data_IF_684236923025
#
_entry.id   IF_684236923025
#
_cell.length_a   1.000
_cell.length_b   1.000
_cell.length_c   1.000
_cell.angle_alpha   90.00
_cell.angle_beta   90.00
_cell.angle_gamma   90.00
#
_symmetry.space_group_name_H-M   'P 1'
#
loop_
_entity.id
_entity.type
_entity.pdbx_description
1 polymer ?
#
# COMPACT_ATOMS: atom_id res chain seq x y z
N UNK A 1 3.75 14.92 17.05
CA UNK A 1 3.61 14.71 15.88
C UNK A 1 2.81 14.87 15.47
N UNK A 2 1.78 15.60 13.96
CA UNK A 2 0.42 15.34 13.56
C UNK A 2 0.28 13.90 13.04
N UNK A 3 -0.99 13.44 13.40
CA UNK A 3 -1.37 11.72 12.69
C UNK A 3 -1.76 12.44 11.35
N UNK A 4 -1.07 11.27 10.31
CA UNK A 4 -1.60 11.61 9.26
C UNK A 4 -3.02 10.90 8.96
N UNK A 5 -3.94 11.58 7.59
CA UNK A 5 -5.07 10.98 7.91
C UNK A 5 -5.32 10.21 6.29
N UNK A 6 -5.02 8.77 6.49
CA UNK A 6 -4.90 8.18 5.14
C UNK A 6 -6.17 8.12 4.44
N UNK A 7 -7.52 8.48 5.17
CA UNK A 7 -8.93 8.28 4.31
C UNK A 7 -9.20 8.98 3.07
N UNK A 8 -8.43 10.26 2.62
CA UNK A 8 -8.76 10.95 1.59
C UNK A 8 -7.84 10.42 0.62
N UNK A 9 -6.79 9.31 0.62
CA UNK A 9 -5.55 8.98 0.13
C UNK A 9 -6.93 7.91 -0.66
N UNK A 10 -7.04 6.87 0.34
CA UNK A 10 -8.20 5.90 0.13
C UNK A 10 -9.03 5.91 -0.97
N UNK A 11 -9.83 7.05 -0.64
CA UNK A 11 -11.10 7.47 -1.65
C UNK A 11 -10.51 8.07 -2.46
N UNK A 12 -9.57 8.85 -2.96
CA UNK A 12 -9.04 9.06 -4.48
C UNK A 12 -8.63 8.31 -4.90
N UNK A 13 -7.88 7.16 -4.18
CA UNK A 13 -7.38 6.25 -5.31
C UNK A 13 -8.42 5.18 -5.39
N UNK A 14 -9.35 4.79 -4.81
CA UNK A 14 -10.61 4.20 -5.43
C UNK A 14 -11.34 4.85 -6.49
N UNK A 15 -11.68 5.76 -6.32
CA UNK A 15 -11.85 7.04 -7.34
C UNK A 15 -11.68 6.96 -8.84
N UNK A 16 -10.44 6.02 -8.59
CA UNK A 16 -9.53 5.89 -9.72
C UNK A 16 -9.28 4.76 -10.37
N UNK A 17 -9.53 3.92 -9.83
CA UNK A 17 -9.60 2.24 -9.84
C UNK A 17 -10.21 1.56 -11.50
N UNK A 18 -10.70 2.62 -11.93
CA UNK A 18 -11.26 2.27 -12.91
C UNK A 18 -10.71 1.62 -14.50
N UNK A 19 -9.48 2.76 -14.53
CA UNK A 19 -8.13 2.00 -14.87
C UNK A 19 -7.41 1.56 -14.75
N UNK A 20 -7.09 0.93 -13.22
CA UNK A 20 -6.35 0.38 -12.11
C UNK A 20 -6.72 -1.33 -12.73
N UNK A 21 -5.57 -1.85 -13.32
CA UNK A 21 -5.73 -3.55 -13.79
C UNK A 21 -4.60 -4.74 -12.73
N UNK A 22 -4.78 -6.04 -12.98
CA UNK A 22 -2.98 -6.81 -12.28
C UNK A 22 -2.76 -6.30 -13.22
N UNK A 23 -2.92 -6.03 -14.99
CA UNK A 23 -1.83 -6.05 -16.03
C UNK A 23 -1.10 -4.88 -15.89
N UNK A 24 -1.84 -3.91 -15.29
CA UNK A 24 -1.19 -2.10 -14.80
C UNK A 24 -0.33 -2.51 -13.68
N UNK A 25 -0.49 -3.37 -12.72
CA UNK A 25 0.08 -3.59 -11.62
C UNK A 25 1.59 -4.12 -11.75
N UNK A 26 1.28 -5.51 -12.92
CA UNK A 26 2.72 -6.48 -13.50
C UNK A 26 3.47 -5.50 -14.16
N UNK A 27 3.29 -4.36 -14.43
CA UNK A 27 4.22 -3.30 -15.26
C UNK A 27 5.02 -3.15 -14.44
N UNK A 28 3.98 -2.03 -13.78
CA UNK A 28 5.08 -1.53 -12.39
C UNK A 28 6.22 -2.56 -11.61
N UNK A 29 5.80 -3.71 -11.44
CA UNK A 29 6.13 -4.57 -10.44
C UNK A 29 7.27 -5.23 -11.56
N UNK A 30 7.29 -5.37 -12.55
CA UNK A 30 8.72 -5.34 -13.66
C UNK A 30 9.34 -4.68 -13.72
N UNK A 31 8.87 -3.34 -13.46
CA UNK A 31 9.97 -2.08 -14.07
C UNK A 31 10.91 -1.80 -12.16
N UNK A 32 10.14 -1.91 -11.04
CA UNK A 32 10.68 -1.99 -9.50
C UNK A 32 11.99 -2.17 -9.81
N UNK A 33 12.40 -3.62 -10.30
CA UNK A 33 14.28 -4.01 -9.66
C UNK A 33 14.69 -3.50 -10.37
N UNK A 34 14.53 -2.57 -11.68
CA UNK A 34 15.27 -1.45 -12.45
C UNK A 34 16.03 -0.74 -11.68
N UNK A 35 14.66 -0.16 -10.41
CA UNK A 35 14.85 1.33 -10.31
C UNK A 35 15.75 0.73 -8.52
N UNK A 36 15.24 -0.02 -7.97
CA UNK A 36 15.89 -0.86 -6.84
C UNK A 36 16.62 -1.89 -6.85
N UNK A 37 18.05 -1.55 -7.41
CA UNK A 37 18.82 -3.07 -7.23
C UNK A 37 18.76 -3.97 -6.39
N UNK A 38 18.31 -5.44 -6.27
CA UNK A 38 17.97 -6.73 -5.44
C UNK A 38 16.77 -6.61 -5.40
N UNK A 39 15.90 -5.81 -5.94
CA UNK A 39 14.31 -5.66 -5.15
C UNK A 39 13.63 -7.09 -6.08
N UNK A 40 13.25 -7.70 -5.05
CA UNK A 40 12.25 -8.99 -4.84
C UNK A 40 10.78 -8.77 -5.17
N UNK A 41 9.96 -9.41 -5.81
CA UNK A 41 8.61 -9.37 -5.47
C UNK A 41 8.10 -10.70 -4.83
N UNK A 42 7.60 -10.05 -4.11
CA UNK A 42 6.81 -11.18 -2.85
C UNK A 42 5.22 -11.21 -3.26
N UNK A 43 4.70 -11.69 -4.24
CA UNK A 43 3.22 -11.97 -4.31
C UNK A 43 2.48 -13.30 -4.99
N UNK A 44 1.89 -13.76 -4.34
CA UNK A 44 1.17 -15.01 -4.69
C UNK A 44 -0.34 -14.39 -5.67
N UNK A 45 -0.29 -14.22 -6.81
CA UNK A 45 -1.56 -13.93 -7.72
C UNK A 45 -2.64 -15.49 -7.58
N UNK A 46 -2.57 -16.40 -7.16
CA UNK A 46 -3.44 -17.50 -7.23
C UNK A 46 -3.99 -18.08 -5.53
N UNK A 47 -3.21 -16.96 -4.57
CA UNK A 47 -3.67 -17.44 -3.21
C UNK A 47 -4.63 -16.01 -2.35
N UNK A 48 -5.56 -15.07 -3.53
CA UNK A 48 -6.19 -14.12 -3.46
C UNK A 48 -5.22 -12.73 -2.11
N UNK A 49 -3.83 -13.13 -2.21
CA UNK A 49 -3.49 -12.05 -1.74
C UNK A 49 -3.59 -10.10 -2.43
N UNK A 50 -4.38 -9.47 -1.47
CA UNK A 50 -4.13 -8.19 -1.71
C UNK A 50 -3.50 -6.91 -1.59
N UNK A 51 -2.00 -7.55 -1.25
CA UNK A 51 -1.28 -6.92 -1.05
C UNK A 51 0.20 -7.50 -2.09
N UNK A 52 0.84 -6.80 -2.48
CA UNK A 52 2.22 -7.01 -3.11
C UNK A 52 3.26 -6.10 -2.62
N UNK A 53 4.39 -7.24 -1.73
CA UNK A 53 5.43 -6.77 -0.90
C UNK A 53 6.63 -7.00 -2.07
N UNK A 54 7.16 -5.78 -1.66
CA UNK A 54 8.30 -5.71 -2.73
C UNK A 54 9.53 -5.37 -1.25
N UNK A 55 10.45 -6.24 -1.50
CA UNK A 55 11.90 -6.93 -0.45
C UNK A 55 12.64 -6.85 -1.08
N UNK A 56 13.81 -6.62 -0.18
CA UNK A 56 15.46 -6.32 -0.47
C UNK A 56 16.53 -7.38 0.68
N UNK A 57 16.45 -8.06 0.50
CA UNK A 57 18.02 -8.86 1.37
C UNK A 57 17.04 -9.04 2.62
N UNK A 58 16.28 -9.41 2.69
CA UNK A 58 15.30 -9.76 3.62
C UNK A 58 13.87 -8.93 4.45
N UNK A 59 14.47 -7.52 4.16
CA UNK A 59 13.68 -6.38 4.54
C UNK A 59 13.02 -5.70 3.87
N UNK A 60 11.64 -5.52 3.81
CA UNK A 60 10.06 -4.96 3.49
C UNK A 60 10.81 -3.44 3.23
N UNK A 61 10.39 -2.73 1.60
CA UNK A 61 10.55 -1.59 1.30
C UNK A 61 9.41 -0.60 0.72
N UNK A 62 8.67 -1.78 0.33
CA UNK A 62 7.30 -1.10 0.10
C UNK A 62 6.04 -2.17 -0.28
N UNK A 63 5.08 -1.45 0.53
CA UNK A 63 3.78 -2.32 -0.57
C UNK A 63 2.71 -1.71 -1.37
N UNK A 64 2.24 -2.66 -2.42
CA UNK A 64 1.13 -1.94 -3.27
C UNK A 64 0.32 -2.92 -3.43
N UNK A 65 -1.08 -2.04 -3.24
CA UNK A 65 -2.36 -2.70 -2.57
C UNK A 65 -3.11 -3.53 -4.58
N UNK A 66 -3.35 -4.52 -4.41
CA UNK A 66 -3.74 -4.80 -6.04
C UNK A 66 -5.04 -4.59 -6.64
N UNK A 67 -5.99 -4.14 -5.50
CA UNK A 67 -7.54 -3.83 -6.12
C UNK A 67 -7.47 -2.01 -5.89
N UNK A 68 -6.41 -1.32 -5.73
CA UNK A 68 -6.51 0.03 -5.65
C UNK A 68 -5.48 0.44 -6.01
N UNK A 69 -4.83 1.57 -6.76
CA UNK A 69 -3.84 1.95 -6.87
C UNK A 69 -3.24 2.81 -5.74
N UNK A 70 -2.78 2.52 -5.09
CA UNK A 70 -2.30 3.06 -3.39
C UNK A 70 -0.45 2.26 -3.12
N UNK A 71 0.31 2.69 -2.75
CA UNK A 71 1.55 2.10 -2.47
C UNK A 71 1.84 3.05 -1.35
N UNK A 72 2.61 2.25 -0.15
CA UNK A 72 3.74 2.67 0.16
C UNK A 72 4.70 1.96 0.23
N UNK A 73 5.93 3.20 0.43
CA UNK A 73 7.51 2.71 0.60
C UNK A 73 7.92 3.60 1.81
N UNK A 74 9.48 2.51 1.68
CA UNK A 74 10.09 3.98 2.82
C UNK A 74 10.74 4.74 2.20
N UNK A 75 11.05 6.04 3.13
CA UNK A 75 11.15 7.40 2.56
C UNK A 75 12.42 6.94 1.36
N UNK A 76 13.36 5.64 1.67
CA UNK A 76 14.69 5.61 1.22
C UNK A 76 14.62 5.46 -0.10
N UNK A 77 13.51 4.55 -0.38
CA UNK A 77 13.37 4.37 -1.48
C UNK A 77 12.29 4.90 -2.54
N UNK A 78 11.33 6.28 -2.16
CA UNK A 78 9.82 6.60 -2.16
C UNK A 78 10.31 7.40 -3.74
N UNK A 79 11.91 7.99 -3.46
CA UNK A 79 12.38 8.66 -4.80
C UNK A 79 12.37 7.97 -5.69
N UNK A 80 12.55 6.89 -5.90
CA UNK A 80 13.42 6.02 -6.67
C UNK A 80 11.58 5.60 -7.79
N UNK A 81 10.99 5.31 -6.94
CA UNK A 81 9.84 4.76 -7.34
C UNK A 81 8.03 5.72 -8.04
N UNK A 82 8.57 7.07 -7.35
CA UNK A 82 8.17 8.22 -7.48
C UNK A 82 7.29 8.26 -9.06
N UNK A 83 8.42 8.72 -9.74
CA UNK A 83 8.18 8.80 -11.31
C UNK A 83 7.49 7.90 -12.17
N UNK A 84 7.49 6.60 -11.50
CA UNK A 84 6.68 5.24 -11.82
C UNK A 84 5.58 5.26 -11.56
N UNK A 85 5.62 5.28 -10.60
CA UNK A 85 3.85 5.26 -9.89
C UNK A 85 2.60 6.31 -10.60
N UNK A 86 3.62 7.78 -10.57
CA UNK A 86 3.02 8.49 -11.40
C UNK A 86 2.46 8.53 -12.08
N UNK A 87 2.78 7.98 -13.23
CA UNK A 87 3.04 7.48 -14.68
C UNK A 87 1.26 6.56 -14.68
N UNK A 88 1.18 6.06 -13.80
CA UNK A 88 0.52 4.34 -13.77
C UNK A 88 -0.59 5.05 -12.62
N UNK A 89 -0.45 6.21 -12.57
CA UNK A 89 -1.69 7.02 -11.40
C UNK A 89 -1.87 6.42 -9.86
N UNK A 90 -0.84 5.55 -9.65
CA UNK A 90 -0.80 5.07 -8.18
C UNK A 90 -0.55 6.17 -7.44
N UNK A 91 -1.10 6.24 -6.09
CA UNK A 91 -0.68 7.17 -5.09
C UNK A 91 0.17 6.41 -4.00
N UNK A 92 1.20 6.67 -4.43
CA UNK A 92 2.75 6.85 -3.33
C UNK A 92 1.92 7.53 -2.30
N UNK A 93 2.44 6.96 -1.03
CA UNK A 93 2.51 7.55 0.34
C UNK A 93 4.13 6.85 0.77
N UNK A 94 5.18 8.01 1.22
CA UNK A 94 6.33 7.62 1.53
C UNK A 94 6.22 7.35 3.19
N UNK A 95 6.77 6.27 3.73
CA UNK A 95 6.46 6.05 5.55
C UNK A 95 7.98 5.98 5.66
N UNK A 96 8.15 6.46 7.35
CA UNK A 96 9.77 6.29 8.14
C UNK A 96 9.60 4.79 8.37
N UNK A 97 8.52 3.75 8.99
CA UNK A 97 8.91 2.61 9.03
C UNK A 97 7.66 1.93 9.19
N UNK A 98 7.52 0.17 8.72
CA UNK A 98 6.34 0.18 8.72
C UNK A 98 5.57 -0.40 9.96
N UNK A 99 6.28 0.03 11.25
CA UNK A 99 6.13 -0.10 12.10
C UNK A 99 5.66 1.02 13.05
N UNK A 100 5.41 1.98 12.67
CA UNK A 100 5.25 3.47 13.49
C UNK A 100 4.21 3.63 13.04
N UNK A 101 3.41 4.24 14.23
CA UNK A 101 1.78 4.37 14.36
C UNK A 101 1.73 6.15 14.05
N UNK A 102 1.91 6.42 12.69
CA UNK A 102 1.66 7.92 12.12
C UNK A 102 0.10 7.85 11.62
N UNK A 103 -0.29 7.17 11.14
CA UNK A 103 -1.44 7.01 10.02
C UNK A 103 -3.06 6.78 11.38
N UNK A 104 -3.79 7.71 10.52
CA UNK A 104 -4.94 7.02 10.98
C UNK A 104 -5.99 7.33 9.80
N UNK A 105 -7.10 6.04 9.47
CA UNK A 105 -8.22 5.99 8.80
C UNK A 105 -9.82 5.91 10.09
N UNK A 106 -10.43 6.45 8.78
CA UNK A 106 -12.16 6.70 9.27
C UNK A 106 -12.39 5.03 8.42
N UNK A 107 -13.07 4.56 10.24
CA UNK A 107 -13.69 2.66 9.56
C UNK A 107 -14.83 2.59 9.32
N UNK A 108 -15.49 3.67 8.93
CA UNK A 108 -16.76 3.55 7.97
C UNK A 108 -16.49 3.90 6.55
N UNK A 109 -15.81 5.36 6.33
CA UNK A 109 -15.38 5.07 5.02
C UNK A 109 -14.37 4.06 4.43
N UNK A 110 -13.22 3.78 5.11
CA UNK A 110 -12.29 2.40 5.01
C UNK A 110 -13.15 0.63 4.41
N UNK A 111 -14.43 0.47 4.99
CA UNK A 111 -15.16 -0.54 4.69
C UNK A 111 -15.56 -0.52 3.44
N UNK A 112 -16.37 1.22 2.96
CA UNK A 112 -16.81 1.34 1.72
C UNK A 112 -15.75 0.63 0.90
N UNK A 113 -14.53 1.70 1.32
CA UNK A 113 -13.67 1.74 0.34
C UNK A 113 -13.02 0.45 -0.42
N UNK A 114 -12.54 -0.44 0.78
CA UNK A 114 -11.63 -1.46 0.13
C UNK A 114 -12.56 -2.54 -0.08
N UNK A 115 -12.01 -3.20 -1.20
CA UNK A 115 -12.98 -4.87 -1.50
C UNK A 115 -12.47 -5.64 -0.22
N UNK A 116 -13.20 -6.37 -0.14
CA UNK A 116 -13.05 -7.33 0.76
C UNK A 116 -13.42 -7.04 2.60
N UNK A 117 -12.80 -5.80 2.06
CA UNK A 117 -13.56 -5.08 3.66
C UNK A 117 -12.54 -5.28 4.55
N UNK A 118 -12.37 -5.07 6.24
CA UNK A 118 -11.62 -4.70 7.41
C UNK A 118 -12.15 -5.89 8.12
N UNK A 119 -10.95 -6.88 7.87
CA UNK A 119 -10.78 -8.54 8.47
C UNK A 119 -10.23 -8.34 10.07
N UNK A 120 -9.93 -7.50 10.66
CA UNK A 120 -9.62 -7.55 11.96
C UNK A 120 -10.51 -6.78 13.16
N UNK A 121 -10.70 -7.69 14.29
CA UNK A 121 -11.31 -7.01 14.80
C UNK A 121 -11.55 -5.50 15.47
N UNK A 122 -12.44 -4.89 15.70
CA UNK A 122 -12.56 -3.76 15.81
C UNK A 122 -11.63 -3.28 16.78
N UNK A 123 -11.13 -4.25 18.04
CA UNK A 123 -10.53 -3.11 18.94
C UNK A 123 -8.99 -4.16 18.51
N UNK A 124 -8.62 -4.71 17.92
CA UNK A 124 -6.88 -5.30 17.22
C UNK A 124 -6.10 -4.27 17.16
N UNK A 125 -6.78 -3.32 16.33
CA UNK A 125 -6.36 -1.91 15.92
C UNK A 125 -6.36 -0.77 16.12
N UNK A 126 -6.02 0.15 16.62
CA UNK A 126 -6.43 1.56 16.93
C UNK A 126 -6.59 2.28 15.30
N UNK A 127 -7.59 2.77 15.20
CA UNK A 127 -8.17 3.52 13.79
C UNK A 127 -7.28 4.75 13.85
N UNK A 128 -7.05 5.19 14.96
CA UNK A 128 -6.64 6.85 15.23
C UNK A 128 -5.40 6.67 15.52
N UNK A 129 -4.81 5.75 15.66
CA UNK A 129 -3.01 5.82 15.27
C UNK A 129 -2.65 4.16 15.21
N UNK A 130 -2.32 3.96 13.57
CA UNK A 130 -1.99 2.68 13.24
C UNK A 130 -0.68 2.92 12.41
N UNK A 131 -0.13 1.73 11.94
CA UNK A 131 1.32 1.24 11.42
C UNK A 131 0.55 0.48 10.02
N UNK A 132 1.92 0.56 9.00
CA UNK A 132 1.02 0.28 7.42
C UNK A 132 0.99 -1.47 8.21
N UNK A 133 2.14 -1.56 9.21
CA UNK A 133 1.59 -3.48 9.86
C UNK A 133 0.37 -3.16 9.89
N UNK A 134 -0.37 -2.86 11.12
CA UNK A 134 -1.66 -2.78 11.17
C UNK A 134 -2.58 -2.32 10.15
N UNK A 135 -2.06 -1.95 9.25
CA UNK A 135 -3.00 -1.41 7.95
C UNK A 135 -3.22 -3.43 7.18
N UNK A 136 -2.18 -3.62 7.09
CA UNK A 136 -1.82 -4.65 6.13
C UNK A 136 -2.20 -6.27 6.51
N UNK A 137 -2.60 -5.91 7.73
CA UNK A 137 -2.95 -6.64 9.03
C UNK A 137 -4.34 -7.13 8.91
N UNK A 138 -4.82 -5.73 9.14
CA UNK A 138 -6.08 -5.67 9.22
C UNK A 138 -6.75 -6.02 7.74
N UNK A 139 -6.26 -5.93 6.46
CA UNK A 139 -7.01 -5.92 4.92
C UNK A 139 -6.24 -6.39 4.32
N UNK A 140 -6.04 -7.97 5.07
CA UNK A 140 -5.42 -9.38 4.52
C UNK A 140 -6.32 -10.54 5.29
#
# INVERSE_FOLDING_TARGET
>A
MSVIDLTPFFIKARSQSSNWSIDELKKILLSIPKLIPDAKIDWDTGAGEDWVTIRRSKKDFGIIRVDIPIAFFLNECSDAVSQLLARHNVKLIPIKSFSEREFKLDRYQVQEIIPGGWHADPDAVNMDSLSIADLWYATI
#
